data_IF_602385265169
#
_entry.id   IF_602385265169
#
_cell.length_a   1.000
_cell.length_b   1.000
_cell.length_c   1.000
_cell.angle_alpha   90.00
_cell.angle_beta   90.00
_cell.angle_gamma   90.00
#
_symmetry.space_group_name_H-M   'P 1'
#
loop_
_entity.id
_entity.type
_entity.pdbx_description
1 polymer ?
#
# COMPACT_ATOMS: atom_id res chain seq x y z
N UNK A 1 -14.48 -8.56 -34.05
CA UNK A 1 -13.34 -8.13 -34.31
C UNK A 1 -12.83 -8.17 -32.71
N UNK A 2 -12.30 -8.88 -31.95
CA UNK A 2 -11.50 -8.83 -30.73
C UNK A 2 -10.30 -7.74 -31.17
N UNK A 3 -10.49 -6.50 -30.19
CA UNK A 3 -9.39 -5.89 -30.21
C UNK A 3 -8.14 -6.37 -29.11
N UNK A 4 -7.42 -7.04 -29.16
CA UNK A 4 -5.98 -7.75 -28.38
C UNK A 4 -5.51 -6.58 -27.61
N UNK A 5 -5.69 -6.04 -26.32
CA UNK A 5 -5.31 -5.33 -25.92
C UNK A 5 -4.26 -5.69 -25.15
N UNK A 6 -2.79 -5.20 -26.20
CA UNK A 6 -1.54 -5.59 -25.46
C UNK A 6 -1.51 -4.44 -24.40
N UNK A 7 -1.09 -5.28 -23.02
CA UNK A 7 -0.76 -5.19 -21.59
C UNK A 7 0.66 -4.07 -21.91
N UNK A 8 0.79 -3.26 -21.74
CA UNK A 8 2.40 -2.79 -21.49
C UNK A 8 2.97 -3.58 -20.25
N UNK A 9 3.52 -4.63 -20.81
CA UNK A 9 5.00 -5.05 -19.71
C UNK A 9 6.01 -3.66 -19.38
N UNK A 10 6.00 -3.37 -18.59
CA UNK A 10 6.81 -2.81 -17.83
C UNK A 10 8.10 -3.63 -16.82
N UNK A 11 9.28 -3.10 -17.79
CA UNK A 11 10.48 -4.00 -17.31
C UNK A 11 10.71 -5.33 -17.52
N UNK A 12 10.35 -5.75 -18.93
CA UNK A 12 11.40 -6.90 -19.23
C UNK A 12 13.09 -6.20 -19.44
N UNK A 13 13.46 -7.04 -18.55
CA UNK A 13 15.24 -6.88 -19.24
C UNK A 13 15.51 -8.02 -20.16
N UNK A 14 15.46 -6.76 -21.24
CA UNK A 14 15.63 -7.70 -22.84
C UNK A 14 17.23 -8.38 -22.76
N UNK A 15 17.16 -9.81 -22.37
CA UNK A 15 18.07 -10.76 -22.21
C UNK A 15 18.82 -10.77 -24.51
N UNK A 16 20.05 -10.00 -24.29
CA UNK A 16 20.65 -10.03 -25.12
C UNK A 16 22.22 -10.65 -25.63
N UNK A 17 21.84 -11.56 -26.61
CA UNK A 17 22.87 -12.40 -26.84
C UNK A 17 24.23 -11.50 -27.47
N UNK A 18 24.83 -11.21 -26.53
CA UNK A 18 25.89 -10.66 -27.12
C UNK A 18 27.22 -11.58 -27.01
N UNK A 19 27.84 -11.65 -28.58
CA UNK A 19 28.81 -12.34 -28.77
C UNK A 19 29.83 -11.21 -28.64
N UNK A 20 31.16 -12.55 -27.92
CA UNK A 20 32.46 -11.34 -27.09
C UNK A 20 32.29 -10.55 -26.31
N UNK A 21 31.10 -10.55 -25.05
CA UNK A 21 30.99 -9.61 -24.32
C UNK A 21 32.32 -9.23 -23.55
N UNK A 22 33.31 -10.27 -23.29
CA UNK A 22 34.20 -9.22 -22.71
C UNK A 22 35.08 -8.20 -23.53
N UNK A 23 34.75 -7.76 -24.90
CA UNK A 23 34.80 -7.21 -25.56
C UNK A 23 34.32 -5.61 -24.74
N UNK A 24 33.09 -5.85 -24.44
CA UNK A 24 32.58 -4.63 -24.08
C UNK A 24 32.76 -4.33 -22.85
N UNK A 25 32.91 -5.18 -21.61
CA UNK A 25 32.66 -5.47 -20.29
C UNK A 25 33.75 -5.87 -19.61
N UNK A 26 34.24 -5.65 -18.54
CA UNK A 26 35.18 -6.13 -17.88
C UNK A 26 34.45 -6.22 -16.36
N UNK A 27 33.81 -7.76 -16.14
CA UNK A 27 32.93 -8.46 -14.72
C UNK A 27 34.23 -7.92 -13.90
N UNK A 28 33.23 -7.42 -12.66
CA UNK A 28 34.13 -7.00 -11.59
C UNK A 28 34.27 -8.81 -10.58
N UNK A 29 34.79 -8.52 -9.54
CA UNK A 29 34.79 -9.57 -8.76
C UNK A 29 33.36 -9.88 -8.38
N UNK A 30 33.41 -11.50 -8.70
CA UNK A 30 32.05 -12.25 -8.58
C UNK A 30 31.93 -13.05 -7.25
N UNK A 31 33.30 -13.56 -6.85
CA UNK A 31 33.59 -14.46 -6.33
C UNK A 31 34.33 -14.18 -5.00
N UNK A 32 33.83 -14.60 -3.67
CA UNK A 32 34.33 -14.85 -2.42
C UNK A 32 34.09 -13.20 -1.87
N UNK A 33 32.30 -12.67 -2.21
CA UNK A 33 31.80 -11.42 -1.81
C UNK A 33 31.59 -11.45 -0.63
N UNK A 34 31.89 -10.79 0.37
CA UNK A 34 31.42 -11.16 2.20
C UNK A 34 29.76 -10.31 2.16
N UNK A 35 28.85 -10.79 2.48
CA UNK A 35 27.49 -9.70 2.17
C UNK A 35 27.20 -9.83 3.58
N UNK A 36 26.52 -8.76 4.37
CA UNK A 36 25.43 -9.04 5.46
C UNK A 36 24.08 -9.40 5.48
N UNK A 37 23.69 -10.55 5.89
CA UNK A 37 22.29 -11.48 5.62
C UNK A 37 22.19 -11.77 7.19
N UNK A 38 22.01 -10.29 8.15
CA UNK A 38 21.16 -10.22 8.97
C UNK A 38 19.45 -10.27 8.81
N UNK A 39 19.00 -11.23 9.22
CA UNK A 39 17.55 -11.36 9.53
C UNK A 39 17.04 -10.84 10.74
N UNK A 40 16.25 -10.33 10.89
CA UNK A 40 15.72 -9.42 12.56
C UNK A 40 14.87 -10.64 13.14
N UNK A 41 14.79 -10.66 14.18
CA UNK A 41 14.01 -11.66 14.99
C UNK A 41 12.75 -11.28 14.96
N UNK A 42 11.74 -11.96 14.52
CA UNK A 42 10.23 -11.75 14.67
C UNK A 42 10.11 -11.64 16.62
N UNK A 43 9.19 -10.81 16.67
CA UNK A 43 9.36 -10.39 18.40
C UNK A 43 7.65 -10.36 18.51
N UNK A 44 7.20 -10.83 20.09
CA UNK A 44 5.87 -10.87 20.18
C UNK A 44 5.00 -9.81 19.52
N UNK A 45 4.87 -8.42 19.64
CA UNK A 45 4.99 -7.19 19.28
C UNK A 45 4.58 -7.61 17.58
N UNK A 46 5.19 -8.23 16.62
CA UNK A 46 5.46 -7.96 15.51
C UNK A 46 4.27 -9.17 15.20
N UNK A 47 3.70 -10.25 16.19
CA UNK A 47 2.50 -11.34 16.04
C UNK A 47 1.36 -10.37 16.43
N UNK A 48 1.67 -9.99 17.31
CA UNK A 48 0.40 -9.19 17.55
C UNK A 48 -0.18 -8.03 16.55
N UNK A 49 0.81 -7.62 16.07
CA UNK A 49 -0.06 -6.75 15.23
C UNK A 49 -0.17 -7.23 13.94
N UNK A 50 0.08 -8.31 13.48
CA UNK A 50 -0.11 -9.20 12.48
C UNK A 50 -1.82 -9.95 12.90
N UNK A 51 -1.96 -9.91 14.25
CA UNK A 51 -3.22 -10.77 14.64
C UNK A 51 -4.21 -8.74 14.76
N UNK A 52 -3.94 -8.17 15.28
CA UNK A 52 -5.18 -7.10 15.16
C UNK A 52 -4.96 -6.38 13.59
N UNK A 53 -4.68 -6.83 12.22
CA UNK A 53 -4.89 -6.17 11.23
C UNK A 53 -5.67 -7.43 10.54
N UNK A 54 -5.60 -8.64 11.10
CA UNK A 54 -6.25 -9.75 11.00
C UNK A 54 -8.16 -9.65 11.57
N UNK A 55 -7.93 -9.22 12.90
CA UNK A 55 -8.70 -9.05 13.79
C UNK A 55 -9.64 -7.71 12.90
N UNK A 56 -9.19 -6.80 12.30
CA UNK A 56 -9.64 -5.59 11.50
C UNK A 56 -10.11 -6.42 9.91
N UNK A 57 -9.64 -6.84 9.37
CA UNK A 57 -10.32 -7.27 8.18
C UNK A 57 -11.05 -8.17 8.89
N UNK A 58 -11.12 -9.15 9.48
CA UNK A 58 -12.81 -10.17 9.56
C UNK A 58 -13.39 -8.99 10.47
N UNK A 59 -13.47 -8.02 10.91
CA UNK A 59 -14.54 -7.27 11.79
C UNK A 59 -15.85 -7.64 10.66
N UNK A 60 -16.83 -7.83 11.66
CA UNK A 60 -18.33 -8.19 11.18
C UNK A 60 -19.09 -6.91 11.69
N UNK A 61 -20.04 -6.92 10.68
CA UNK A 61 -21.50 -5.59 11.06
C UNK A 61 -21.98 -6.05 11.90
N UNK A 62 -21.75 -4.82 12.98
CA UNK A 62 -23.24 -4.85 14.09
C UNK A 62 -24.39 -4.22 13.97
N UNK A 63 -25.00 -4.41 14.69
CA UNK A 63 -26.72 -3.53 14.39
C UNK A 63 -26.45 -2.58 15.79
N UNK A 64 -25.22 -2.41 16.72
CA UNK A 64 -24.85 -1.90 17.94
C UNK A 64 -24.56 -0.41 17.22
N UNK A 65 -24.90 0.85 18.20
CA UNK A 65 -24.40 2.36 18.26
C UNK A 65 -22.56 1.71 17.84
N UNK A 66 -22.34 2.77 16.82
CA UNK A 66 -20.71 2.79 16.66
C UNK A 66 -20.43 3.44 17.83
N UNK A 67 -18.87 2.91 18.23
CA UNK A 67 -17.89 2.96 19.19
C UNK A 67 -16.55 3.17 18.80
N UNK A 68 -15.32 3.99 19.68
CA UNK A 68 -13.77 3.89 19.33
C UNK A 68 -13.52 2.56 19.10
N UNK A 69 -12.86 2.38 18.07
CA UNK A 69 -12.31 1.25 17.22
C UNK A 69 -12.98 0.58 16.66
N UNK A 70 -14.71 1.23 16.18
CA UNK A 70 -15.81 0.71 15.24
C UNK A 70 -15.02 1.11 14.13
N UNK A 71 -15.14 0.20 13.23
CA UNK A 71 -14.76 0.37 11.44
C UNK A 71 -16.32 0.62 10.71
N UNK A 72 -16.18 2.33 10.28
CA UNK A 72 -17.37 2.88 9.89
C UNK A 72 -17.83 2.87 8.58
N UNK A 73 -18.22 2.13 7.98
CA UNK A 73 -18.91 3.12 6.25
C UNK A 73 -20.06 3.95 6.50
N UNK A 74 -19.33 5.20 5.95
CA UNK A 74 -20.27 6.17 5.79
C UNK A 74 -20.11 6.97 4.86
N UNK A 75 -21.62 8.03 4.55
CA UNK A 75 -21.66 8.72 3.13
C UNK A 75 -21.47 10.04 4.33
N UNK A 76 -20.90 11.32 3.06
CA UNK A 76 -21.00 12.43 3.61
C UNK A 76 -20.97 13.55 2.79
N UNK A 77 -21.45 14.72 3.37
CA UNK A 77 -21.19 15.44 2.33
C UNK A 77 -21.17 16.80 3.53
N UNK A 78 -20.04 18.01 2.83
CA UNK A 78 -19.67 18.98 3.65
C UNK A 78 -19.86 19.96 2.72
N UNK A 79 -20.36 21.17 3.68
CA UNK A 79 -21.28 21.99 3.17
C UNK A 79 -20.24 23.42 3.52
N UNK A 80 -19.91 24.63 3.22
CA UNK A 80 -19.27 25.72 3.57
C UNK A 80 -19.92 26.64 3.38
N UNK A 81 -20.84 27.97 4.68
CA UNK A 81 -21.43 29.13 3.95
C UNK A 81 -22.69 28.24 2.89
N UNK A 82 -23.21 26.85 3.33
CA UNK A 82 -24.42 26.30 2.47
C UNK A 82 -24.16 25.70 0.77
N UNK A 83 -22.57 25.91 0.50
CA UNK A 83 -22.65 25.46 -0.83
C UNK A 83 -21.56 24.63 -0.39
N UNK A 84 -21.21 23.23 -1.28
CA UNK A 84 -20.36 22.46 -1.42
C UNK A 84 -19.38 23.03 -1.80
N UNK A 85 -18.40 22.07 -1.46
CA UNK A 85 -16.60 22.20 -1.94
C UNK A 85 -16.28 21.00 -1.99
N UNK A 86 -14.42 21.28 -2.86
CA UNK A 86 -14.13 20.21 -3.62
C UNK A 86 -13.06 19.39 -2.32
N UNK A 87 -13.62 18.05 -2.49
CA UNK A 87 -13.21 17.17 -1.45
C UNK A 87 -13.91 17.07 0.11
N UNK A 88 -15.19 17.83 -0.07
CA UNK A 88 -16.02 17.38 1.22
C UNK A 88 -17.14 16.40 1.10
N UNK A 89 -16.97 15.53 -0.11
CA UNK A 89 -18.37 14.58 -0.36
C UNK A 89 -17.67 13.64 -0.24
N UNK A 90 -17.72 12.66 -0.06
CA UNK A 90 -17.33 10.75 -0.28
C UNK A 90 -18.84 9.93 -0.57
N UNK A 91 -18.54 8.77 -0.71
CA UNK A 91 -19.74 7.85 -0.37
C UNK A 91 -18.59 6.17 -0.54
N UNK A 92 -19.43 5.52 0.89
CA UNK A 92 -18.89 4.68 1.36
C UNK A 92 -17.62 4.59 1.72
N UNK A 93 -17.08 5.90 2.19
CA UNK A 93 -15.99 5.99 3.24
C UNK A 93 -15.91 5.07 4.09
N UNK A 94 -14.91 4.66 4.34
CA UNK A 94 -13.99 3.55 5.51
C UNK A 94 -13.37 4.08 6.29
N UNK A 95 -13.25 4.63 7.45
CA UNK A 95 -12.28 4.53 8.51
C UNK A 95 -12.75 3.93 9.61
N UNK A 96 -11.50 4.43 10.75
CA UNK A 96 -12.11 3.16 12.19
C UNK A 96 -12.20 4.53 13.16
N UNK A 97 -13.25 4.19 13.75
CA UNK A 97 -13.39 5.91 14.75
C UNK A 97 -12.01 5.41 15.95
N UNK A 98 -11.44 6.90 15.92
CA UNK A 98 -10.48 6.87 16.84
C UNK A 98 -8.95 6.84 16.38
N UNK A 99 -8.66 6.21 15.14
CA UNK A 99 -7.20 6.22 14.81
C UNK A 99 -6.79 7.82 14.08
N UNK A 100 -7.52 9.05 13.82
CA UNK A 100 -7.29 10.07 13.75
C UNK A 100 -7.15 10.20 11.95
N UNK A 101 -7.85 9.56 11.08
CA UNK A 101 -7.76 9.52 9.61
C UNK A 101 -8.75 11.00 9.70
N UNK A 102 -9.90 11.17 10.16
CA UNK A 102 -10.56 11.91 10.03
C UNK A 102 -10.46 12.93 11.02
N UNK A 103 -10.99 14.34 10.90
CA UNK A 103 -11.29 15.44 12.40
C UNK A 103 -11.82 14.44 13.54
N UNK A 104 -11.23 14.99 14.12
CA UNK A 104 -11.54 14.39 16.08
C UNK A 104 -13.17 15.04 16.25
N UNK A 105 -13.43 15.43 15.57
CA UNK A 105 -15.05 16.07 15.85
C UNK A 105 -15.80 15.35 14.64
N UNK A 106 -15.57 15.12 13.57
CA UNK A 106 -15.91 14.32 12.71
C UNK A 106 -16.54 12.43 13.41
N UNK A 107 -15.23 12.24 13.92
CA UNK A 107 -14.90 10.61 14.31
C UNK A 107 -15.88 10.99 15.76
N UNK A 108 -15.78 11.26 16.62
CA UNK A 108 -16.37 11.74 17.96
C UNK A 108 -18.21 12.19 17.73
N UNK A 109 -18.08 12.42 16.42
CA UNK A 109 -19.48 12.85 15.73
C UNK A 109 -20.38 11.38 15.54
N UNK A 110 -20.00 10.64 14.70
CA UNK A 110 -19.98 9.14 14.22
C UNK A 110 -20.02 8.09 15.69
N UNK A 111 -19.97 8.53 16.54
CA UNK A 111 -19.88 7.63 18.27
C UNK A 111 -21.55 8.01 18.44
N UNK A 112 -22.04 7.04 18.84
CA UNK A 112 -23.41 6.22 19.11
C UNK A 112 -24.21 6.28 18.07
N UNK A 113 -24.14 6.79 16.90
CA UNK A 113 -24.56 6.61 15.69
C UNK A 113 -24.87 4.98 14.80
N UNK A 114 -26.09 4.49 14.37
CA UNK A 114 -26.29 3.21 13.92
C UNK A 114 -26.41 2.99 12.48
N UNK A 115 -26.36 2.18 11.96
CA UNK A 115 -26.19 1.59 10.29
C UNK A 115 -27.83 2.37 10.14
N UNK A 116 -27.74 3.76 8.97
CA UNK A 116 -28.81 4.40 8.39
C UNK A 116 -29.20 5.64 9.27
N UNK A 117 -28.24 5.72 10.40
CA UNK A 117 -28.40 7.32 11.09
C UNK A 117 -27.84 8.02 9.94
N UNK A 118 -28.51 9.28 10.24
CA UNK A 118 -27.95 10.53 9.57
C UNK A 118 -27.75 11.77 10.60
N UNK A 119 -26.75 12.74 10.88
CA UNK A 119 -26.33 13.88 11.39
C UNK A 119 -25.66 14.83 10.62
N UNK A 120 -26.09 16.21 11.52
CA UNK A 120 -24.45 17.19 11.08
C UNK A 120 -23.89 17.13 11.83
N UNK A 121 -22.70 17.35 12.00
CA UNK A 121 -21.20 17.19 12.43
C UNK A 121 -20.91 18.48 12.54
N UNK A 122 -20.31 19.20 12.91
CA UNK A 122 -19.53 20.81 12.98
C UNK A 122 -18.29 20.51 12.88
N UNK A 123 -17.27 20.86 12.31
CA UNK A 123 -16.35 21.13 12.19
C UNK A 123 -15.37 22.59 12.11
N UNK A 124 -14.73 23.08 13.22
CA UNK A 124 -13.84 23.60 12.80
C UNK A 124 -12.77 24.07 12.06
N UNK A 125 -12.74 24.55 10.90
CA UNK A 125 -11.16 23.98 9.96
C UNK A 125 -10.31 24.96 10.74
N UNK A 126 -8.80 24.40 10.48
CA UNK A 126 -7.96 25.07 11.01
C UNK A 126 -7.08 25.74 10.01
N UNK A 127 -7.17 25.40 8.65
CA UNK A 127 -6.73 25.73 7.22
C UNK A 127 -6.76 27.04 6.98
N UNK A 128 -5.76 27.74 6.54
CA UNK A 128 -5.52 29.00 6.08
C UNK A 128 -6.94 29.55 5.06
N UNK A 129 -6.69 28.17 4.29
CA UNK A 129 -8.10 28.43 3.38
C UNK A 129 -9.40 28.24 3.79
N UNK A 130 -10.06 27.78 5.20
CA UNK A 130 -10.89 27.49 5.16
C UNK A 130 -11.25 28.03 6.52
N UNK A 131 -10.05 28.82 7.44
CA UNK A 131 -9.80 29.20 8.65
C UNK A 131 -10.91 30.22 9.19
N UNK A 132 -11.50 29.82 10.06
CA UNK A 132 -12.53 30.67 10.89
C UNK A 132 -14.01 30.67 10.04
N UNK A 133 -14.30 29.31 9.42
CA UNK A 133 -15.02 29.31 8.40
C UNK A 133 -16.26 27.43 9.74
N UNK A 134 -17.20 27.97 9.96
CA UNK A 134 -17.99 26.67 10.33
C UNK A 134 -18.27 25.68 8.94
N UNK A 135 -18.00 24.38 8.75
CA UNK A 135 -18.13 23.15 8.22
C UNK A 135 -18.90 22.40 8.76
N UNK A 136 -20.35 22.10 8.14
CA UNK A 136 -21.24 21.60 8.01
C UNK A 136 -21.18 20.28 7.86
N UNK A 137 -20.98 18.63 8.16
CA UNK A 137 -20.74 18.09 7.23
C UNK A 137 -22.42 17.07 7.26
N UNK A 138 -22.95 16.81 6.90
CA UNK A 138 -24.05 15.61 6.93
C UNK A 138 -23.76 14.23 6.76
N UNK A 139 -23.37 13.88 7.76
CA UNK A 139 -23.24 12.44 7.38
C UNK A 139 -23.96 10.83 7.63
N UNK A 140 -24.02 10.13 7.05
CA UNK A 140 -24.70 8.62 7.57
C UNK A 140 -24.35 7.84 7.41
N UNK A 141 -24.55 6.69 8.37
CA UNK A 141 -23.42 5.52 8.57
C UNK A 141 -24.21 4.26 7.95
N UNK A 142 -23.43 4.13 6.40
CA UNK A 142 -24.05 3.24 5.55
C UNK A 142 -23.92 1.72 6.34
N UNK A 143 -22.21 1.10 7.34
CA UNK A 143 -22.17 0.07 8.11
C UNK A 143 -21.62 0.33 9.06
N UNK A 144 -21.58 -0.55 10.25
CA UNK A 144 -20.75 -0.51 11.39
C UNK A 144 -20.24 -1.54 11.60
N UNK A 145 -19.00 -1.93 11.50
CA UNK A 145 -17.88 -3.27 11.41
C UNK A 145 -17.38 -3.03 13.21
N UNK A 146 -17.47 -4.54 13.37
CA UNK A 146 -16.52 -4.18 14.75
C UNK A 146 -15.58 -5.61 15.13
N UNK A 147 -14.27 -5.30 15.23
CA UNK A 147 -13.76 -6.53 15.49
C UNK A 147 -14.14 -7.83 16.67
N UNK A 148 -13.69 -8.65 16.51
CA UNK A 148 -13.87 -9.57 17.53
C UNK A 148 -12.92 -9.55 18.41
N UNK A 149 -13.15 -10.25 19.24
CA UNK A 149 -12.07 -10.80 20.39
C UNK A 149 -11.36 -12.10 19.97
N UNK A 150 -9.67 -12.35 20.07
CA UNK A 150 -9.04 -13.14 19.62
C UNK A 150 -9.64 -14.25 21.22
N UNK A 151 -10.41 -14.98 20.61
CA UNK A 151 -10.52 -16.22 21.10
C UNK A 151 -10.60 -17.30 20.24
N UNK A 152 -10.41 -18.71 20.96
CA UNK A 152 -9.94 -20.25 20.15
C UNK A 152 -11.69 -20.32 19.62
N UNK A 153 -12.85 -19.58 20.03
CA UNK A 153 -14.15 -19.17 19.06
C UNK A 153 -13.82 -19.23 17.72
N UNK A 154 -13.11 -17.28 17.90
CA UNK A 154 -12.58 -16.97 16.77
C UNK A 154 -11.73 -17.10 16.01
N UNK A 155 -10.79 -17.92 16.28
CA UNK A 155 -9.66 -18.45 15.52
C UNK A 155 -10.74 -19.76 14.87
N UNK A 156 -11.16 -20.75 15.18
CA UNK A 156 -11.82 -21.52 14.88
C UNK A 156 -13.00 -21.15 13.43
N UNK A 157 -13.42 -19.89 13.78
CA UNK A 157 -14.18 -19.70 12.99
C UNK A 157 -13.48 -18.64 11.55
N UNK A 158 -12.61 -18.21 11.63
CA UNK A 158 -12.08 -17.24 11.19
C UNK A 158 -10.42 -17.74 10.22
N UNK A 159 -10.08 -18.89 10.42
CA UNK A 159 -9.00 -19.41 10.23
C UNK A 159 -8.89 -20.83 10.13
N UNK A 160 -7.65 -21.77 9.38
CA UNK A 160 -7.76 -22.85 9.42
C UNK A 160 -7.15 -23.38 11.18
N UNK A 161 -6.85 -22.89 11.81
CA UNK A 161 -6.64 -23.15 13.81
C UNK A 161 -7.59 -23.18 14.13
N UNK A 162 -8.05 -24.06 15.60
CA UNK A 162 -8.90 -24.00 16.57
C UNK A 162 -8.41 -23.50 17.84
N UNK A 163 -6.90 -23.21 18.41
CA UNK A 163 -6.34 -22.24 19.34
C UNK A 163 -5.66 -21.64 18.93
N UNK A 164 -5.83 -20.13 20.13
CA UNK A 164 -5.23 -18.91 20.43
C UNK A 164 -3.65 -19.54 19.45
N UNK A 165 -2.98 -20.23 20.76
CA UNK A 165 -2.11 -20.74 20.24
C UNK A 165 -1.33 -20.78 19.14
N UNK A 166 -1.99 -22.31 18.58
CA UNK A 166 -1.41 -22.79 17.39
C UNK A 166 -2.07 -21.44 16.14
N UNK A 167 -2.31 -20.48 16.38
CA UNK A 167 -3.04 -19.21 14.93
C UNK A 167 -1.68 -18.42 15.26
N UNK A 168 -1.37 -18.25 16.87
CA UNK A 168 -0.56 -17.45 16.93
C UNK A 168 1.38 -17.93 16.77
N UNK A 169 1.40 -19.00 16.88
CA UNK A 169 2.30 -19.77 16.35
C UNK A 169 2.20 -20.66 14.46
N UNK A 170 1.97 -20.11 14.18
CA UNK A 170 0.96 -20.25 12.66
C UNK A 170 1.90 -18.64 11.92
N UNK A 171 1.05 -17.46 12.80
CA UNK A 171 1.86 -16.07 12.54
C UNK A 171 3.17 -15.76 12.27
N UNK A 172 3.75 -16.12 13.69
CA UNK A 172 5.37 -16.55 14.01
C UNK A 172 6.23 -17.10 12.26
N UNK A 173 5.43 -18.41 12.54
CA UNK A 173 6.43 -19.30 11.19
C UNK A 173 6.16 -18.76 10.18
N UNK A 174 4.80 -17.81 9.68
CA UNK A 174 4.69 -16.75 8.38
C UNK A 174 5.58 -16.06 8.25
N UNK A 175 5.77 -14.68 9.33
CA UNK A 175 6.31 -13.89 9.54
C UNK A 175 8.07 -14.00 9.39
N UNK A 176 8.59 -15.26 10.13
CA UNK A 176 10.18 -15.63 10.22
C UNK A 176 10.46 -16.15 8.76
N UNK A 177 9.43 -16.81 7.76
CA UNK A 177 9.59 -17.18 6.56
C UNK A 177 9.87 -15.92 5.91
N UNK A 178 8.69 -15.23 5.73
CA UNK A 178 8.96 -13.95 4.70
C UNK A 178 10.23 -13.41 4.90
N UNK A 179 10.28 -13.05 6.66
CA UNK A 179 11.70 -12.36 6.86
C UNK A 179 13.19 -12.92 6.08
N UNK A 180 12.86 -14.16 6.31
CA UNK A 180 14.41 -14.69 5.72
C UNK A 180 14.42 -14.88 4.09
N UNK A 181 13.11 -15.08 3.14
CA UNK A 181 13.19 -14.96 1.69
C UNK A 181 12.82 -13.14 1.39
N UNK A 182 12.77 -12.43 1.90
CA UNK A 182 13.21 -10.63 1.80
C UNK A 182 14.78 -10.39 2.33
N UNK A 183 15.45 -10.94 2.95
CA UNK A 183 16.63 -11.18 3.40
C UNK A 183 17.58 -11.73 1.64
N UNK A 184 16.68 -12.60 1.88
CA UNK A 184 17.96 -13.33 0.58
C UNK A 184 17.53 -12.55 -0.80
N UNK A 185 16.49 -12.00 -0.79
CA UNK A 185 16.12 -10.96 -2.34
C UNK A 185 17.21 -9.64 -1.89
N UNK A 186 17.39 -9.09 -1.01
CA UNK A 186 18.04 -8.30 -0.34
C UNK A 186 19.49 -8.32 -0.79
N UNK A 187 19.81 -9.68 -0.06
CA UNK A 187 21.38 -10.55 -0.34
C UNK A 187 21.71 -10.59 -1.56
N UNK A 188 21.04 -10.85 -3.03
CA UNK A 188 21.06 -11.70 -3.78
C UNK A 188 21.54 -9.86 -4.94
N UNK A 189 20.44 -8.71 -4.71
CA UNK A 189 20.24 -7.65 -5.28
C UNK A 189 21.96 -6.92 -4.68
N UNK A 190 22.15 -6.91 -3.61
CA UNK A 190 22.96 -6.44 -3.15
C UNK A 190 24.47 -7.50 -3.55
N UNK A 191 24.62 -8.68 -3.67
CA UNK A 191 25.52 -9.37 -4.64
C UNK A 191 26.09 -8.79 -6.15
N UNK A 192 23.84 -9.13 -6.56
CA UNK A 192 24.36 -8.18 -7.77
C UNK A 192 24.73 -6.48 -8.58
N UNK A 193 24.40 -5.51 -7.03
CA UNK A 193 25.02 -4.61 -7.57
C UNK A 193 26.37 -4.13 -6.94
N UNK A 194 26.76 -4.89 -5.97
CA UNK A 194 28.76 -5.34 -6.20
C UNK A 194 29.29 -5.71 -7.10
N UNK A 195 28.97 -6.83 -8.09
CA UNK A 195 29.40 -7.10 -8.69
C UNK A 195 29.72 -5.73 -10.26
N UNK A 196 28.21 -5.37 -10.56
CA UNK A 196 27.97 -4.13 -11.33
C UNK A 196 28.87 -3.16 -10.89
N UNK A 197 28.88 -2.81 -9.80
CA UNK A 197 29.64 -1.73 -9.42
C UNK A 197 30.77 -1.73 -9.32
N UNK A 198 31.50 -2.79 -9.59
CA UNK A 198 33.04 -3.18 -9.37
C UNK A 198 33.45 -3.57 -10.95
N UNK A 199 32.22 -3.41 -12.00
CA UNK A 199 32.61 -4.07 -13.36
C UNK A 199 32.25 -2.47 -14.22
N UNK A 200 33.67 -2.65 -14.93
CA UNK A 200 34.09 -2.16 -16.22
C UNK A 200 33.15 -1.88 -17.75
N UNK A 201 32.53 -0.86 -18.18
CA UNK A 201 31.84 -0.63 -19.60
C UNK A 201 33.00 -0.59 -20.54
N UNK A 202 33.65 -0.77 -21.30
CA UNK A 202 34.67 -0.49 -22.09
C UNK A 202 33.70 0.29 -23.33
N UNK A 203 32.56 -0.53 -23.96
CA UNK A 203 32.05 0.03 -24.95
C UNK A 203 30.44 -0.47 -24.84
N UNK A 204 29.92 0.19 -26.06
CA UNK A 204 28.46 -0.54 -26.03
C UNK A 204 28.57 -1.44 -27.63
N UNK A 205 28.05 -2.32 -27.82
CA UNK A 205 27.59 -2.18 -28.61
C UNK A 205 26.41 -1.47 -29.93
N UNK A 206 27.27 -0.78 -31.03
CA UNK A 206 26.67 -0.05 -31.51
C UNK A 206 25.12 -0.38 -32.07
N UNK A 207 24.69 -1.33 -32.54
CA UNK A 207 23.67 -1.62 -32.79
C UNK A 207 22.39 -1.26 -31.82
N UNK A 208 23.01 -1.98 -30.68
CA UNK A 208 22.03 -1.71 -29.18
C UNK A 208 21.85 -0.48 -28.87
N UNK A 209 23.02 0.49 -29.06
CA UNK A 209 23.24 2.06 -28.11
C UNK A 209 22.23 2.41 -29.06
N UNK A 210 22.29 2.59 -30.52
CA UNK A 210 21.01 3.25 -31.75
C UNK A 210 20.26 2.57 -31.60
N UNK A 211 19.57 0.98 -31.27
CA UNK A 211 18.27 1.10 -30.76
C UNK A 211 17.72 1.74 -29.38
N UNK A 212 18.55 1.30 -28.45
CA UNK A 212 17.99 2.15 -27.67
C UNK A 212 17.99 3.53 -27.39
N UNK A 213 18.92 4.31 -28.31
CA UNK A 213 18.61 5.97 -28.36
C UNK A 213 17.29 6.01 -29.33
N UNK A 214 16.61 5.25 -30.24
CA UNK A 214 15.57 5.31 -31.10
C UNK A 214 14.59 5.04 -29.84
N UNK A 215 14.36 4.03 -29.29
CA UNK A 215 13.35 3.66 -28.49
C UNK A 215 13.40 4.76 -27.41
N UNK A 216 14.35 5.35 -26.38
CA UNK A 216 14.17 6.27 -25.59
C UNK A 216 13.79 7.61 -26.08
N UNK A 217 14.18 8.04 -27.71
CA UNK A 217 13.68 9.14 -28.08
C UNK A 217 12.06 8.96 -28.61
N UNK A 218 11.58 7.74 -29.01
CA UNK A 218 10.36 7.48 -29.05
C UNK A 218 9.14 7.85 -27.76
N UNK A 219 9.70 7.32 -26.85
CA UNK A 219 9.52 6.85 -25.41
C UNK A 219 8.77 8.53 -25.29
N UNK A 220 9.91 9.66 -25.35
CA UNK A 220 10.15 10.94 -24.79
C UNK A 220 9.06 11.72 -25.77
N UNK A 221 9.28 11.36 -27.08
CA UNK A 221 7.83 12.20 -27.86
C UNK A 221 6.87 11.79 -27.86
N UNK A 222 6.76 10.57 -27.36
CA UNK A 222 4.94 10.21 -26.98
C UNK A 222 4.53 10.79 -25.67
N UNK A 223 5.49 11.13 -24.54
CA UNK A 223 5.02 11.82 -23.50
C UNK A 223 4.93 13.20 -23.77
N UNK A 224 5.99 14.13 -24.67
CA UNK A 224 5.28 15.46 -25.01
C UNK A 224 4.44 15.64 -25.85
N UNK A 225 4.30 14.67 -26.76
CA UNK A 225 2.49 14.69 -27.25
C UNK A 225 1.35 14.27 -26.12
N UNK A 226 1.39 13.95 -25.45
CA UNK A 226 0.41 13.66 -24.14
C UNK A 226 0.29 14.82 -23.15
N UNK A 227 1.48 15.73 -22.99
CA UNK A 227 1.84 17.05 -22.31
C UNK A 227 1.73 18.31 -23.19
N UNK A 228 1.58 18.19 -24.59
CA UNK A 228 1.23 19.41 -25.04
C UNK A 228 2.21 20.19 -25.11
N UNK A 229 3.72 19.87 -24.90
CA UNK A 229 4.89 19.89 -25.20
C UNK A 229 5.44 19.53 -25.97
N UNK A 230 6.54 20.81 -26.79
CA UNK A 230 7.58 20.47 -27.74
C UNK A 230 8.85 20.47 -27.52
N UNK A 231 9.51 18.58 -28.09
CA UNK A 231 10.78 18.62 -27.75
C UNK A 231 11.54 19.27 -28.54
#
# INVERSE_FOLDING_TARGET
GAADGKKAETGTTRLVSIENVEKYITIGEYKGLTLDNTVDAITDDDVQAQIDEDLKDKAEPVSDAAKEGDLVTVNYTGTKDGQTFDGGTANNYDFVIGDGQMFEEFENGVIGMKKGDTKEIKIDFPSETLAGKEVIYKVTVQNVRREGELTDEWVAKNTDYTTVDDYRESIRSELEKNAKESAQEVLKNTAWSTVLENSEVKEYPQDDLDTAKTEFKTLYENYAKQGDMTL
#
